data_IF_414532091464
#
_entry.id   IF_414532091464
#
_cell.length_a   1.000
_cell.length_b   1.000
_cell.length_c   1.000
_cell.angle_alpha   90.00
_cell.angle_beta   90.00
_cell.angle_gamma   90.00
#
_symmetry.space_group_name_H-M   'P 1'
#
loop_
_entity.id
_entity.type
_entity.pdbx_description
1 polymer ?
#
# COMPACT_ATOMS: atom_id res chain seq x y z
N UNK A 1 52.02 -8.92 52.66
CA UNK A 1 51.16 -9.72 51.95
C UNK A 1 49.79 -9.31 51.02
N UNK A 2 50.11 -7.93 51.49
CA UNK A 2 48.65 -7.04 50.68
C UNK A 2 48.90 -6.98 49.25
N UNK A 3 50.35 -6.64 49.17
CA UNK A 3 50.97 -5.85 47.51
C UNK A 3 50.97 -7.61 46.79
N UNK A 4 51.16 -8.70 47.37
CA UNK A 4 50.77 -10.22 46.84
C UNK A 4 49.39 -10.31 45.84
N UNK A 5 48.40 -10.39 46.64
CA UNK A 5 46.84 -10.18 46.04
C UNK A 5 46.58 -8.86 45.00
N UNK A 6 47.36 -7.59 44.83
CA UNK A 6 47.51 -6.06 44.57
C UNK A 6 47.17 -6.53 42.72
N UNK A 7 48.56 -7.24 42.61
CA UNK A 7 48.49 -7.43 40.74
C UNK A 7 47.83 -8.42 40.38
N UNK A 8 47.32 -9.59 41.56
CA UNK A 8 45.60 -10.50 40.99
C UNK A 8 44.96 -10.01 40.66
N UNK A 9 44.46 -8.69 41.54
CA UNK A 9 43.42 -8.44 41.28
C UNK A 9 42.89 -7.45 39.98
N UNK A 10 44.45 -6.43 39.80
CA UNK A 10 44.74 -5.66 38.15
C UNK A 10 44.53 -6.87 37.73
N UNK A 11 45.02 -7.69 37.01
CA UNK A 11 45.22 -8.65 36.64
C UNK A 11 43.38 -9.33 36.39
N UNK A 12 42.61 -9.46 37.09
CA UNK A 12 41.30 -9.63 37.14
C UNK A 12 40.51 -9.05 36.55
N UNK A 13 40.76 -7.74 36.70
CA UNK A 13 40.23 -6.33 36.25
C UNK A 13 40.02 -5.92 34.75
N UNK A 14 41.49 -6.50 34.57
CA UNK A 14 42.05 -6.50 32.95
C UNK A 14 41.31 -7.52 31.90
N UNK A 15 41.26 -8.91 32.67
CA UNK A 15 40.22 -10.06 31.87
C UNK A 15 38.89 -9.56 31.85
N UNK A 16 38.64 -8.91 32.72
CA UNK A 16 36.97 -8.60 32.89
C UNK A 16 37.04 -7.29 31.52
N UNK A 17 37.27 -6.50 31.47
CA UNK A 17 37.44 -5.65 30.80
C UNK A 17 37.52 -5.69 29.52
N UNK A 18 38.74 -6.58 29.14
CA UNK A 18 38.77 -7.71 27.68
C UNK A 18 37.64 -8.09 27.53
N UNK A 19 37.09 -9.34 28.38
CA UNK A 19 35.92 -10.23 28.08
C UNK A 19 34.35 -9.42 27.92
N UNK A 20 34.13 -7.75 28.72
CA UNK A 20 33.65 -6.58 28.29
C UNK A 20 33.48 -6.33 27.39
N UNK A 21 34.92 -5.57 26.57
CA UNK A 21 34.92 -5.89 25.30
C UNK A 21 34.51 -6.46 24.27
N UNK A 22 35.00 -7.75 24.26
CA UNK A 22 34.85 -8.85 23.72
C UNK A 22 33.62 -8.53 23.51
N UNK A 23 32.32 -9.02 24.49
CA UNK A 23 30.94 -9.09 24.51
C UNK A 23 30.16 -7.94 23.84
N UNK A 24 30.52 -6.80 24.20
CA UNK A 24 30.10 -5.50 23.19
C UNK A 24 30.11 -5.46 21.97
N UNK A 25 31.16 -6.05 21.40
CA UNK A 25 31.56 -6.01 19.99
C UNK A 25 30.48 -7.24 19.67
N UNK A 26 29.42 -8.05 19.94
CA UNK A 26 28.45 -8.91 20.05
C UNK A 26 27.08 -8.15 19.84
N UNK A 27 26.72 -7.18 19.42
CA UNK A 27 25.51 -6.97 18.77
C UNK A 27 25.20 -7.60 17.80
N UNK A 28 24.46 -8.90 18.05
CA UNK A 28 23.65 -9.73 17.20
C UNK A 28 22.75 -8.56 16.94
N UNK A 29 22.59 -7.80 15.47
CA UNK A 29 21.72 -7.66 14.94
C UNK A 29 20.01 -8.37 14.73
N UNK A 30 19.31 -7.89 16.02
CA UNK A 30 18.31 -8.95 15.96
C UNK A 30 17.67 -9.09 14.67
N UNK A 31 17.00 -9.70 14.00
CA UNK A 31 16.53 -9.92 13.03
C UNK A 31 15.21 -8.57 12.80
N UNK A 32 15.84 -8.16 11.51
CA UNK A 32 14.47 -6.76 11.17
C UNK A 32 13.30 -7.56 11.26
N UNK A 33 12.20 -7.87 12.11
CA UNK A 33 10.66 -8.05 12.27
C UNK A 33 10.23 -7.10 10.60
N UNK A 34 9.91 -8.56 9.82
CA UNK A 34 9.01 -7.46 8.60
C UNK A 34 7.74 -7.91 9.50
N UNK A 35 7.00 -7.14 8.98
CA UNK A 35 5.30 -6.30 9.51
C UNK A 35 4.44 -6.29 8.06
N UNK A 36 4.98 -5.97 6.97
CA UNK A 36 3.97 -6.10 5.66
C UNK A 36 4.89 -6.86 4.62
N UNK A 37 3.73 -6.69 3.32
CA UNK A 37 4.12 -7.39 1.86
C UNK A 37 5.76 -6.77 1.63
N UNK A 38 6.19 -5.53 1.79
CA UNK A 38 7.45 -4.84 0.89
C UNK A 38 8.59 -4.91 1.81
N UNK A 39 8.50 -4.96 2.85
CA UNK A 39 9.50 -5.79 4.14
C UNK A 39 10.10 -7.10 4.19
N UNK A 40 8.73 -7.65 3.43
CA UNK A 40 8.68 -9.13 3.05
C UNK A 40 9.45 -9.19 1.60
N UNK A 41 9.08 -9.01 0.83
CA UNK A 41 9.82 -8.98 -0.49
C UNK A 41 11.48 -8.23 -0.10
N UNK A 42 11.74 -7.29 0.63
CA UNK A 42 13.24 -6.56 0.83
C UNK A 42 13.71 -7.71 1.73
N UNK A 43 13.29 -8.67 2.23
CA UNK A 43 14.05 -9.42 2.77
C UNK A 43 14.09 -10.81 2.28
N UNK A 44 13.78 -10.50 1.37
CA UNK A 44 14.23 -11.33 0.19
C UNK A 44 13.44 -13.20 0.51
N UNK A 45 12.17 -13.15 0.89
CA UNK A 45 11.23 -14.13 1.25
C UNK A 45 10.84 -14.53 -0.28
N UNK A 46 9.98 -15.89 -0.05
CA UNK A 46 9.56 -16.03 -1.48
C UNK A 46 8.18 -15.59 -1.75
N UNK A 47 7.77 -15.16 -2.57
CA UNK A 47 6.90 -14.48 -3.34
C UNK A 47 5.79 -15.88 -4.20
N UNK A 48 4.31 -15.61 -3.54
CA UNK A 48 3.95 -17.14 -4.27
C UNK A 48 2.98 -16.61 -5.44
N UNK A 49 2.88 -17.43 -6.32
CA UNK A 49 2.01 -16.90 -7.83
C UNK A 49 0.42 -17.19 -7.54
N UNK A 50 0.13 -15.48 -6.35
CA UNK A 50 -1.19 -15.89 -6.55
C UNK A 50 -1.65 -14.07 -6.76
N UNK A 51 -3.23 -13.85 -6.88
CA UNK A 51 -3.78 -12.80 -6.56
C UNK A 51 -4.42 -12.04 -5.54
N UNK A 52 -4.21 -11.44 -4.62
CA UNK A 52 -3.31 -10.98 -4.35
C UNK A 52 -1.81 -11.06 -4.78
N UNK A 53 -0.99 -10.87 -5.07
CA UNK A 53 0.50 -11.34 -4.58
C UNK A 53 0.92 -11.66 -3.02
N UNK A 54 1.58 -13.38 -2.62
CA UNK A 54 1.63 -13.03 -1.31
C UNK A 54 2.70 -13.32 -0.89
N UNK A 55 3.66 -12.49 -0.12
CA UNK A 55 5.09 -13.07 0.61
C UNK A 55 5.04 -13.71 1.83
N UNK A 56 5.94 -15.04 1.54
CA UNK A 56 5.90 -16.07 2.69
C UNK A 56 7.36 -15.70 3.10
N UNK A 57 7.25 -15.43 4.63
CA UNK A 57 8.33 -14.99 5.43
C UNK A 57 9.14 -16.55 6.11
N UNK A 58 10.12 -16.63 6.36
CA UNK A 58 11.16 -17.47 7.27
C UNK A 58 10.53 -17.75 7.73
N UNK A 59 9.72 -17.17 8.86
CA UNK A 59 9.23 -17.32 10.40
C UNK A 59 7.76 -18.07 10.30
N UNK A 60 7.99 -18.11 8.93
CA UNK A 60 5.93 -19.10 8.40
C UNK A 60 5.25 -18.25 8.11
N UNK A 61 4.86 -16.43 8.59
CA UNK A 61 4.25 -15.43 8.44
C UNK A 61 4.22 -15.47 6.78
N UNK A 62 2.77 -15.08 6.12
CA UNK A 62 2.57 -14.89 5.39
C UNK A 62 2.11 -13.37 5.25
N UNK A 63 2.38 -12.26 4.41
CA UNK A 63 1.53 -11.17 4.10
C UNK A 63 1.46 -11.03 2.72
N UNK A 64 0.28 -10.49 2.43
CA UNK A 64 -0.92 -10.16 1.43
C UNK A 64 -0.23 -8.64 0.70
N UNK A 65 -0.49 -8.56 -0.33
CA UNK A 65 0.09 -7.27 -0.79
C UNK A 65 -1.59 -6.30 -0.85
N UNK A 66 -1.54 -5.26 -0.26
CA UNK A 66 -2.19 -4.65 0.36
C UNK A 66 -3.28 -4.07 -1.38
N UNK A 67 -3.91 -4.36 -1.95
CA UNK A 67 -4.92 -3.91 -3.14
C UNK A 67 -6.30 -2.69 -3.17
N UNK A 68 -6.31 -2.78 -1.51
CA UNK A 68 -7.35 -1.99 -1.24
C UNK A 68 -8.77 -2.61 -1.42
N UNK A 69 -9.96 -2.52 -1.98
CA UNK A 69 -10.94 -3.22 -1.79
C UNK A 69 -11.56 -3.84 -2.62
N UNK A 70 -10.39 -3.91 -4.14
CA UNK A 70 -10.53 -4.79 -5.17
C UNK A 70 -11.63 -5.57 -5.27
N UNK A 71 -11.06 -6.76 -4.83
CA UNK A 71 -11.85 -8.08 -4.87
C UNK A 71 -13.11 -7.51 -4.18
N UNK A 72 -13.25 -6.60 -3.41
CA UNK A 72 -15.05 -7.04 -3.00
C UNK A 72 -15.72 -6.04 -3.77
N UNK A 73 -15.66 -5.43 -4.74
CA UNK A 73 -15.86 -4.59 -5.48
C UNK A 73 -16.01 -5.32 -7.42
N UNK A 74 -15.44 -6.43 -7.44
CA UNK A 74 -15.03 -6.82 -8.09
C UNK A 74 -16.30 -7.42 -9.31
N UNK A 75 -17.21 -7.61 -8.71
CA UNK A 75 -18.54 -7.71 -8.94
C UNK A 75 -20.09 -6.62 -9.96
N UNK A 76 -18.98 -5.66 -9.16
CA UNK A 76 -19.35 -4.15 -9.42
C UNK A 76 -18.94 -2.91 -10.24
N UNK A 77 -17.38 -3.14 -10.14
CA UNK A 77 -17.00 -1.80 -10.86
C UNK A 77 -14.67 -2.64 -10.84
N UNK A 78 -14.17 -2.17 -11.62
CA UNK A 78 -12.56 -3.07 -12.34
C UNK A 78 -12.47 -1.86 -13.13
N UNK A 79 -10.93 -1.95 -12.48
CA UNK A 79 -10.19 -0.72 -12.62
C UNK A 79 -9.01 -1.79 -13.61
N UNK A 80 -8.92 -1.16 -14.88
CA UNK A 80 -8.05 -1.77 -15.42
C UNK A 80 -6.47 -0.94 -15.54
N UNK A 81 -6.57 -0.10 -15.28
CA UNK A 81 -5.61 1.25 -15.09
C UNK A 81 -6.01 2.17 -14.16
N UNK A 82 -5.21 2.45 -13.03
CA UNK A 82 -3.90 1.83 -12.61
C UNK A 82 -4.48 0.82 -12.04
N UNK A 83 -3.59 -0.22 -12.20
CA UNK A 83 -3.82 -1.37 -10.95
C UNK A 83 -3.26 -1.26 -9.84
N UNK A 84 -3.67 -1.83 -8.53
CA UNK A 84 -3.02 -1.33 -7.45
C UNK A 84 -1.47 -1.59 -6.97
N UNK A 85 -0.92 -0.35 -6.09
CA UNK A 85 0.42 -0.10 -6.26
C UNK A 85 0.98 0.31 -7.49
N UNK A 86 0.36 0.49 -8.48
CA UNK A 86 0.94 1.04 -9.84
C UNK A 86 1.79 2.24 -10.11
N UNK A 87 2.53 2.95 -10.31
CA UNK A 87 2.97 4.38 -10.11
C UNK A 87 2.33 4.73 -11.03
N UNK A 88 1.96 6.28 -11.22
CA UNK A 88 1.05 7.00 -11.52
C UNK A 88 2.16 8.80 -11.25
N UNK A 89 2.17 8.85 -13.00
CA UNK A 89 2.69 10.63 -12.77
C UNK A 89 1.58 11.48 -13.42
N UNK A 90 1.86 12.60 -13.36
CA UNK A 90 1.27 13.62 -13.81
C UNK A 90 1.84 14.07 -15.65
N UNK A 91 0.50 14.03 -16.41
CA UNK A 91 -0.72 13.51 -16.41
C UNK A 91 -0.88 11.58 -16.48
N UNK A 92 -1.65 11.41 -15.74
CA UNK A 92 -2.15 10.14 -16.04
C UNK A 92 -3.74 9.68 -16.71
N UNK A 93 -4.40 8.41 -16.32
CA UNK A 93 -5.54 8.10 -17.57
C UNK A 93 -6.08 6.97 -16.11
N UNK A 94 -7.68 7.08 -15.99
CA UNK A 94 -8.14 5.76 -15.25
C UNK A 94 -8.85 5.11 -16.75
N UNK A 95 -8.52 4.04 -16.14
CA UNK A 95 -9.77 2.95 -17.72
C UNK A 95 -10.61 1.79 -16.57
N UNK A 96 -11.25 1.61 -16.84
CA UNK A 96 -11.92 0.35 -16.50
C UNK A 96 -13.55 0.13 -16.94
N UNK A 97 -14.34 -0.58 -16.09
CA UNK A 97 -15.76 -1.20 -16.27
C UNK A 97 -16.43 -0.97 -14.86
N UNK A 98 -17.66 -0.32 -14.91
CA UNK A 98 -18.52 -1.00 -13.60
C UNK A 98 -19.69 -1.11 -14.71
N UNK A 99 -20.82 -1.73 -13.22
CA UNK A 99 -22.20 -2.10 -13.52
C UNK A 99 -23.12 -0.44 -13.98
N UNK A 100 -23.97 -0.43 -14.79
CA UNK A 100 -24.99 0.56 -14.95
C UNK A 100 -25.12 1.44 -14.06
N UNK A 101 -25.83 0.74 -12.71
CA UNK A 101 -26.09 1.49 -11.32
C UNK A 101 -24.97 1.72 -10.41
N UNK A 102 -23.81 1.51 -10.77
CA UNK A 102 -22.38 2.49 -10.56
C UNK A 102 -22.63 3.91 -11.23
N UNK A 103 -23.49 4.20 -12.20
CA UNK A 103 -23.27 5.57 -12.79
C UNK A 103 -24.99 6.55 -12.64
N UNK A 104 -24.69 7.71 -12.23
CA UNK A 104 -25.94 8.84 -12.54
C UNK A 104 -25.41 9.66 -13.51
N UNK A 105 -26.30 10.24 -14.37
CA UNK A 105 -26.32 10.71 -15.74
C UNK A 105 -25.53 10.65 -16.42
N UNK A 106 -24.88 9.07 -16.78
CA UNK A 106 -23.71 8.67 -17.95
C UNK A 106 -22.36 9.19 -16.75
N UNK A 107 -22.54 9.32 -15.62
CA UNK A 107 -21.03 9.89 -14.61
C UNK A 107 -21.00 8.80 -13.62
N UNK A 108 -19.49 9.39 -12.71
CA UNK A 108 -19.35 9.17 -11.41
C UNK A 108 -18.56 9.80 -10.90
N UNK A 109 -18.29 10.18 -9.37
CA UNK A 109 -17.00 10.89 -8.91
C UNK A 109 -16.01 10.04 -8.63
N UNK A 110 -14.74 10.69 -8.82
CA UNK A 110 -13.53 10.15 -8.33
C UNK A 110 -12.64 11.13 -7.62
N UNK A 111 -11.87 10.70 -6.44
CA UNK A 111 -10.76 11.24 -5.81
C UNK A 111 -9.60 10.87 -6.06
N UNK A 112 -8.20 11.45 -6.09
CA UNK A 112 -6.87 11.29 -5.82
C UNK A 112 -6.72 11.90 -3.96
N UNK A 113 -6.31 10.90 -3.81
CA UNK A 113 -5.48 11.72 -2.34
C UNK A 113 -4.18 10.92 -2.24
N UNK A 114 -3.35 11.97 -1.15
CA UNK A 114 -2.02 11.35 -0.53
C UNK A 114 -2.19 9.97 0.85
N UNK A 115 -1.38 10.12 1.10
CA UNK A 115 -1.06 9.33 2.45
C UNK A 115 -1.55 10.07 3.33
N UNK A 116 -1.70 11.33 3.45
CA UNK A 116 -2.26 12.12 4.55
C UNK A 116 -3.52 12.70 4.67
N UNK A 117 -4.66 12.26 3.58
CA UNK A 117 -5.84 12.19 3.09
C UNK A 117 -6.01 13.75 2.42
N UNK A 118 -4.64 14.31 1.91
CA UNK A 118 -5.26 15.30 0.78
C UNK A 118 -5.78 15.25 0.05
N UNK A 119 -6.31 16.20 -0.75
CA UNK A 119 -7.27 15.95 -1.72
C UNK A 119 -6.01 16.35 -3.00
N UNK A 120 -5.79 15.87 -3.83
CA UNK A 120 -4.61 16.63 -4.84
C UNK A 120 -5.66 16.37 -6.46
N UNK A 121 -6.64 15.80 -6.58
CA UNK A 121 -7.65 15.83 -7.67
C UNK A 121 -9.45 15.46 -7.43
N UNK A 122 -10.53 15.82 -7.57
CA UNK A 122 -11.55 15.48 -7.52
C UNK A 122 -12.38 15.70 -8.62
N UNK A 123 -12.79 15.26 -9.39
CA UNK A 123 -13.33 14.74 -10.87
C UNK A 123 -14.77 14.03 -11.15
N UNK A 124 -14.63 13.91 -12.22
CA UNK A 124 -15.87 12.70 -12.57
C UNK A 124 -15.71 12.31 -14.21
N UNK A 125 -15.95 11.15 -14.00
CA UNK A 125 -15.52 9.80 -15.10
C UNK A 125 -16.49 9.48 -15.84
N UNK A 126 -16.53 10.04 -17.20
CA UNK A 126 -18.23 9.47 -17.91
C UNK A 126 -18.27 8.16 -18.14
N UNK A 127 -18.98 7.08 -18.46
CA UNK A 127 -19.36 6.18 -19.34
C UNK A 127 -19.13 6.34 -20.57
N UNK A 128 -18.62 5.34 -21.09
CA UNK A 128 -18.35 5.30 -22.86
C UNK A 128 -19.37 4.25 -23.26
N UNK A 129 -20.50 4.55 -23.05
CA UNK A 129 -21.60 4.17 -24.23
C UNK A 129 -22.95 3.98 -22.93
N UNK A 130 -23.92 3.39 -23.30
CA UNK A 130 -25.52 3.35 -22.77
C UNK A 130 -25.34 2.66 -21.08
N UNK A 131 -25.49 3.51 -20.29
CA UNK A 131 -24.86 3.25 -19.10
C UNK A 131 -26.87 2.66 -18.04
N UNK A 132 -27.60 3.08 -18.68
CA UNK A 132 -28.96 2.53 -18.19
C UNK A 132 -29.05 1.19 -18.13
N UNK A 133 -28.11 0.12 -17.54
CA UNK A 133 -28.06 -0.83 -17.62
C UNK A 133 -27.50 -2.05 -16.66
N UNK A 134 -27.85 -3.47 -15.83
CA UNK A 134 -26.85 -3.76 -15.57
C UNK A 134 -25.79 -4.70 -15.75
N UNK A 135 -25.62 -4.26 -16.86
CA UNK A 135 -24.21 -5.12 -17.40
C UNK A 135 -22.88 -3.85 -16.72
N UNK A 136 -21.52 -3.80 -17.49
CA UNK A 136 -20.45 -3.96 -17.08
C UNK A 136 -20.75 -2.99 -18.29
N UNK A 137 -20.13 -1.75 -18.10
CA UNK A 137 -20.01 -0.54 -19.28
C UNK A 137 -18.68 0.17 -18.72
N UNK A 138 -17.78 0.38 -19.55
CA UNK A 138 -16.52 1.29 -20.03
C UNK A 138 -16.75 2.09 -19.61
N UNK A 139 -15.68 2.40 -19.11
CA UNK A 139 -15.36 3.84 -18.77
C UNK A 139 -13.78 4.50 -18.58
N UNK A 140 -13.60 5.94 -18.96
CA UNK A 140 -12.09 6.20 -19.33
C UNK A 140 -11.92 7.77 -18.95
N UNK A 141 -11.00 8.00 -18.29
CA UNK A 141 -10.66 9.64 -17.92
C UNK A 141 -9.34 9.25 -18.32
N UNK A 142 -8.64 10.64 -19.42
CA UNK A 142 -7.66 10.68 -19.46
C UNK A 142 -6.97 12.21 -19.05
N UNK A 143 -5.89 12.52 -19.06
CA UNK A 143 -5.20 13.82 -18.58
C UNK A 143 -5.39 14.32 -17.27
N UNK A 144 -5.48 13.29 -16.34
CA UNK A 144 -5.84 14.12 -15.30
C UNK A 144 -4.44 14.06 -14.81
N UNK A 145 -4.29 15.63 -14.01
CA UNK A 145 -3.20 16.34 -14.01
C UNK A 145 -3.28 16.32 -12.42
N UNK A 146 -2.09 16.65 -11.63
CA UNK A 146 -2.07 16.57 -10.12
C UNK A 146 -0.68 17.41 -9.78
N UNK A 147 -0.53 18.09 -9.14
CA UNK A 147 0.96 18.25 -8.15
C UNK A 147 1.30 17.09 -7.78
N UNK A 148 2.83 16.53 -7.80
CA UNK A 148 3.40 15.29 -7.29
C UNK A 148 3.46 16.56 -5.81
N UNK A 149 2.75 15.13 -4.98
CA UNK A 149 2.78 14.92 -3.10
C UNK A 149 4.02 15.06 -2.72
N UNK A 150 4.17 15.47 -1.48
CA UNK A 150 5.20 14.93 -0.19
C UNK A 150 5.31 13.27 0.05
N UNK A 151 4.08 13.02 -0.49
CA UNK A 151 4.14 11.37 0.32
C UNK A 151 4.27 10.53 -1.04
N UNK A 152 4.63 9.44 -0.75
CA UNK A 152 4.88 8.23 -2.02
C UNK A 152 3.94 8.04 -2.28
N UNK A 153 3.00 7.73 -1.48
CA UNK A 153 1.34 6.18 -1.63
C UNK A 153 0.78 7.38 -1.54
N UNK A 154 -0.34 6.70 -1.95
CA UNK A 154 -2.00 7.23 -2.37
C UNK A 154 -3.05 6.29 -2.30
N UNK A 155 -4.24 7.40 -2.71
CA UNK A 155 -5.60 6.07 -2.87
C UNK A 155 -6.28 7.09 -4.05
N UNK A 156 -6.49 6.40 -5.04
CA UNK A 156 -7.41 6.35 -6.00
C UNK A 156 -8.71 5.90 -5.73
N UNK A 157 -9.97 7.18 -5.54
CA UNK A 157 -11.27 6.40 -4.68
C UNK A 157 -12.08 6.69 -5.90
N UNK A 158 -12.98 5.57 -6.62
CA UNK A 158 -13.60 5.27 -7.88
C UNK A 158 -15.61 5.11 -6.51
N UNK A 159 -15.91 6.70 -6.38
CA UNK A 159 -17.05 6.46 -5.45
C UNK A 159 -18.41 6.35 -6.57
N UNK A 160 -19.16 5.60 -5.86
CA UNK A 160 -20.70 5.44 -6.68
C UNK A 160 -21.20 6.53 -6.84
N UNK A 161 -21.99 7.15 -7.49
CA UNK A 161 -22.84 8.59 -7.52
C UNK A 161 -24.05 8.60 -6.32
N UNK A 162 -24.15 9.37 -5.74
CA UNK A 162 -25.11 9.04 -4.72
C UNK A 162 -26.03 10.56 -4.46
N UNK A 163 -26.94 11.18 -5.36
CA UNK A 163 -27.61 12.13 -5.22
C UNK A 163 -28.23 12.42 -4.27
N UNK A 164 -28.39 10.99 -3.33
CA UNK A 164 -29.38 11.22 -2.25
C UNK A 164 -29.04 11.58 -1.07
N UNK A 165 -27.54 11.70 -0.78
CA UNK A 165 -26.40 11.69 0.03
C UNK A 165 -27.12 10.49 1.55
N UNK A 166 -27.32 9.62 1.27
CA UNK A 166 -27.94 8.62 2.19
C UNK A 166 -26.80 7.52 2.26
N UNK A 167 -26.02 7.68 3.71
CA UNK A 167 -24.61 6.42 3.69
C UNK A 167 -25.08 5.07 3.03
N UNK A 168 -26.44 4.57 3.34
CA UNK A 168 -26.74 3.31 2.41
C UNK A 168 -26.62 3.22 1.56
N UNK A 169 -26.78 4.35 0.56
CA UNK A 169 -26.28 4.35 -0.90
C UNK A 169 -25.13 4.46 -1.16
N UNK A 170 -24.20 5.08 -0.84
CA UNK A 170 -22.70 5.44 -0.62
C UNK A 170 -21.90 4.08 -1.18
N UNK A 171 -21.03 3.53 -2.03
CA UNK A 171 -20.32 2.64 -2.19
C UNK A 171 -19.38 3.47 -2.97
N UNK A 172 -17.85 2.32 -2.98
CA UNK A 172 -16.34 3.06 -3.21
C UNK A 172 -15.44 2.11 -3.80
N UNK A 173 -14.47 1.98 -5.13
CA UNK A 173 -13.74 1.43 -4.92
C UNK A 173 -12.43 2.19 -4.57
N UNK A 174 -11.45 1.63 -3.66
CA UNK A 174 -10.42 2.25 -2.96
C UNK A 174 -9.15 1.22 -3.79
N UNK A 175 -8.36 2.01 -4.71
CA UNK A 175 -7.14 1.41 -5.28
C UNK A 175 -5.73 1.92 -4.66
N UNK A 176 -4.87 1.71 -4.30
CA UNK A 176 -3.58 2.13 -4.02
C UNK A 176 -2.57 2.62 -5.08
N UNK A 177 -2.07 3.57 -4.63
CA UNK A 177 -1.08 3.85 -5.98
C UNK A 177 0.16 4.80 -5.43
N UNK A 178 1.13 4.42 -6.18
CA UNK A 178 2.25 5.26 -6.04
C UNK A 178 2.57 6.35 -7.16
N UNK A 179 3.30 7.74 -6.82
CA UNK A 179 3.37 8.50 -7.20
C UNK A 179 4.76 9.03 -7.83
N UNK A 180 4.99 9.28 -9.27
CA UNK A 180 6.39 9.86 -9.27
C UNK A 180 6.63 10.80 -9.57
#
# INVERSE_FOLDING_TARGET
MLKKYYLLIIFLIVIVFFAVLAFSGRQDSLPKSVNNFEECVEAGNLILESYPEQCRAKDGKTFVREIGNELEKADLISVSYPRPNQTIGSPFTIKGEARGFWFFEASFPFRLVDENSNVLVESFIQADGEWMTENFVSFKKEGIVFEKPTTDRGWLMLEKDNPSGLEQNADELRIPVNFK
#
